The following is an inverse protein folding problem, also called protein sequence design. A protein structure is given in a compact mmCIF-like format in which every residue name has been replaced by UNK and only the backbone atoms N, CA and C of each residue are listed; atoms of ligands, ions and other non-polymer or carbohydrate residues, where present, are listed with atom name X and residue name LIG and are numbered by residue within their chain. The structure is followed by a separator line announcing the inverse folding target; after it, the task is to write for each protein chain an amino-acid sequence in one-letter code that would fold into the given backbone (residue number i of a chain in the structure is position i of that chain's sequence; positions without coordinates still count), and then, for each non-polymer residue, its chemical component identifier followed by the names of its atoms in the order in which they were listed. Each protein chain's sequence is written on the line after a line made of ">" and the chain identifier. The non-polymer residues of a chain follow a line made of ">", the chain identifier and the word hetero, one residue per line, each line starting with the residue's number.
data_IF_291034049670
#
_entry.id   IF_291034049670
#
_cell.length_a   1.000
_cell.length_b   1.000
_cell.length_c   1.000
_cell.angle_alpha   90.00
_cell.angle_beta   90.00
_cell.angle_gamma   90.00
#
_symmetry.space_group_name_H-M   'P 1'
#
loop_
_entity.id
_entity.type
_entity.pdbx_description
1 polymer ?
#
# COMPACT_ATOMS: atom_id res chain seq x y z
N UNK A 1 -21.31 0.13 8.11
CA UNK A 1 -20.48 0.03 6.84
C UNK A 1 -19.70 -1.62 7.02
N UNK A 2 -19.74 -2.42 6.54
CA UNK A 2 -19.23 -3.89 7.03
C UNK A 2 -18.08 -3.86 6.10
N UNK A 3 -16.82 -4.20 6.36
CA UNK A 3 -15.69 -4.00 5.83
C UNK A 3 -14.65 -4.55 4.70
N UNK A 4 -13.82 -4.42 3.94
CA UNK A 4 -13.31 -4.86 2.42
C UNK A 4 -12.93 -6.47 3.10
N UNK A 5 -13.17 -7.60 2.62
CA UNK A 5 -12.83 -8.86 2.72
C UNK A 5 -11.59 -8.90 1.63
N UNK A 6 -10.38 -9.26 2.87
CA UNK A 6 -9.19 -9.21 2.20
C UNK A 6 -8.09 -10.41 2.62
N UNK A 7 -7.73 -10.99 1.04
CA UNK A 7 -6.47 -12.10 1.55
C UNK A 7 -5.47 -11.75 1.48
N UNK A 8 -5.34 -11.62 3.00
CA UNK A 8 -3.66 -11.50 3.93
C UNK A 8 -2.67 -11.87 2.74
N UNK A 9 -1.48 -11.70 1.95
CA UNK A 9 -0.49 -12.96 1.27
C UNK A 9 0.14 -13.02 2.32
N UNK A 10 0.62 -12.54 3.38
CA UNK A 10 1.51 -12.84 4.60
C UNK A 10 0.99 -12.38 5.78
N UNK A 11 1.63 -12.78 6.76
CA UNK A 11 1.53 -12.09 7.66
C UNK A 11 2.62 -11.58 8.15
N UNK A 12 2.20 -10.70 8.93
CA UNK A 12 3.39 -9.89 9.35
C UNK A 12 2.53 -8.46 10.22
N UNK A 13 3.64 -7.90 11.56
CA UNK A 13 3.80 -7.40 12.89
C UNK A 13 4.61 -5.86 11.62
N UNK A 14 3.68 -5.19 12.88
CA UNK A 14 4.55 -3.63 12.31
C UNK A 14 4.44 -3.02 13.93
N UNK A 15 5.86 -2.92 14.50
CA UNK A 15 5.66 -2.34 16.05
C UNK A 15 5.99 -0.61 15.69
N UNK A 16 6.22 0.01 14.53
CA UNK A 16 6.59 1.50 14.22
C UNK A 16 5.32 1.70 13.91
N UNK A 17 4.16 1.27 13.59
CA UNK A 17 3.22 2.45 13.17
C UNK A 17 2.72 3.60 13.76
N UNK A 18 2.77 4.67 12.88
CA UNK A 18 2.92 6.06 13.75
C UNK A 18 1.37 6.27 14.52
N UNK A 19 1.44 6.83 15.16
CA UNK A 19 0.10 7.16 15.88
C UNK A 19 -0.45 8.57 15.41
N UNK A 20 -1.45 8.99 15.10
CA UNK A 20 -1.73 10.79 14.38
C UNK A 20 -2.22 10.97 15.86
N UNK A 21 -1.03 12.63 15.66
CA UNK A 21 -1.03 13.43 16.35
C UNK A 21 -0.09 13.24 17.99
N UNK A 22 0.46 12.27 17.77
CA UNK A 22 1.99 12.33 18.86
C UNK A 22 3.20 12.24 18.05
N UNK A 23 3.22 12.36 16.53
CA UNK A 23 4.39 12.85 15.86
C UNK A 23 5.64 13.69 16.52
N UNK A 24 4.87 14.28 17.55
CA UNK A 24 6.34 15.25 17.93
C UNK A 24 6.45 15.10 19.63
N UNK A 25 5.05 13.95 20.23
CA UNK A 25 5.61 13.36 21.46
C UNK A 25 7.20 13.42 21.85
N UNK A 26 7.85 13.72 23.10
CA UNK A 26 9.03 13.67 23.96
C UNK A 26 8.67 12.58 24.84
N UNK A 27 7.62 11.44 24.32
CA UNK A 27 7.49 10.43 25.10
C UNK A 27 7.87 10.62 27.09
N UNK A 28 7.72 11.55 27.30
CA UNK A 28 8.25 12.17 28.65
C UNK A 28 9.72 12.24 28.83
N UNK A 29 10.85 12.33 28.41
CA UNK A 29 12.18 12.50 27.91
C UNK A 29 12.27 14.07 29.27
N UNK A 30 13.25 14.37 29.55
CA UNK A 30 13.43 15.07 29.92
C UNK A 30 14.66 15.92 28.68
N UNK A 31 15.09 17.52 28.59
CA UNK A 31 15.94 18.38 27.63
C UNK A 31 16.45 17.60 27.71
N UNK A 32 17.55 17.00 28.90
CA UNK A 32 18.80 16.60 28.67
C UNK A 32 19.10 15.30 28.51
N UNK A 33 18.12 14.17 28.31
CA UNK A 33 17.65 13.05 27.39
C UNK A 33 17.87 13.38 26.41
N UNK A 34 17.11 14.70 25.61
CA UNK A 34 16.48 14.75 24.46
C UNK A 34 17.99 15.31 23.90
N UNK A 35 19.06 16.04 24.00
CA UNK A 35 20.49 16.56 23.85
C UNK A 35 20.82 15.43 23.90
N UNK A 36 21.15 14.45 24.55
CA UNK A 36 21.94 13.26 24.38
C UNK A 36 21.43 12.14 23.45
N UNK A 37 20.03 11.88 23.14
CA UNK A 37 19.83 10.95 22.25
C UNK A 37 19.95 11.77 20.74
N UNK A 38 19.91 12.79 20.72
CA UNK A 38 19.84 13.53 19.14
C UNK A 38 21.25 13.69 19.06
N UNK A 39 22.54 14.09 19.87
CA UNK A 39 23.95 13.73 19.95
C UNK A 39 24.62 12.80 19.43
N UNK A 40 24.08 11.09 19.74
CA UNK A 40 24.41 10.45 19.71
C UNK A 40 23.60 9.31 18.60
N UNK A 41 22.23 9.32 18.32
CA UNK A 41 21.82 9.17 17.25
C UNK A 41 20.51 9.77 16.42
N UNK A 42 20.58 9.33 14.99
CA UNK A 42 19.97 10.00 13.67
C UNK A 42 18.69 8.79 13.58
N UNK A 43 18.15 8.82 12.92
CA UNK A 43 17.09 8.62 11.46
C UNK A 43 16.34 7.68 12.42
N UNK A 44 16.17 6.53 11.56
CA UNK A 44 15.32 5.26 12.27
C UNK A 44 15.91 4.69 13.88
N UNK A 45 17.15 4.91 14.18
CA UNK A 45 17.76 4.64 15.22
C UNK A 45 17.04 6.03 16.16
N UNK A 46 17.30 7.25 16.31
CA UNK A 46 16.62 7.95 17.32
C UNK A 46 14.97 7.77 17.14
N UNK A 47 14.01 7.50 16.43
CA UNK A 47 12.62 7.32 16.08
C UNK A 47 12.41 6.23 17.00
N UNK A 48 13.06 5.16 16.90
CA UNK A 48 12.84 3.79 17.87
C UNK A 48 12.68 4.74 19.19
N UNK A 49 13.55 5.24 19.58
CA UNK A 49 13.35 5.61 21.38
C UNK A 49 12.39 6.67 21.45
N UNK A 50 11.44 6.83 20.85
CA UNK A 50 10.24 7.66 21.10
C UNK A 50 8.84 6.64 20.64
N UNK A 51 9.18 5.54 21.87
CA UNK A 51 8.15 4.19 21.41
C UNK A 51 6.37 4.96 21.33
N UNK A 52 6.38 5.66 22.61
CA UNK A 52 5.01 6.03 22.69
C UNK A 52 4.24 6.71 21.57
N UNK A 53 5.11 7.24 20.18
CA UNK A 53 4.64 7.98 19.27
C UNK A 53 3.87 6.74 18.07
N UNK A 54 4.36 5.61 18.74
CA UNK A 54 3.71 4.15 17.86
C UNK A 54 2.30 2.88 18.40
N UNK A 55 1.72 2.44 17.47
CA UNK A 55 1.36 1.53 18.07
C UNK A 55 1.75 -0.10 16.98
N UNK A 56 1.47 -0.88 17.86
CA UNK A 56 1.55 -2.23 17.29
C UNK A 56 0.89 -3.09 16.34
N UNK A 57 1.05 -3.05 14.85
CA UNK A 57 -0.26 -3.52 13.92
C UNK A 57 0.33 -5.07 13.88
N UNK A 58 -1.00 -5.93 13.90
CA UNK A 58 -0.86 -7.16 13.78
C UNK A 58 -1.97 -7.89 12.60
N UNK A 59 -0.81 -8.61 11.71
CA UNK A 59 -2.10 -9.03 10.47
C UNK A 59 -1.87 -10.71 10.84
N UNK A 60 -2.85 -11.44 10.38
CA UNK A 60 -2.33 -12.69 9.45
C UNK A 60 -2.84 -13.27 8.29
N UNK A 61 -1.87 -13.95 7.88
CA UNK A 61 -2.06 -14.79 6.69
C UNK A 61 -3.78 -15.20 6.32
N UNK A 62 -4.48 -14.94 5.01
CA UNK A 62 -5.59 -15.30 4.83
C UNK A 62 -6.40 -14.21 4.79
N UNK A 63 -8.07 -14.69 4.92
CA UNK A 63 -8.82 -14.09 4.77
C UNK A 63 -8.90 -13.29 6.18
N UNK A 64 -9.52 -11.59 5.74
CA UNK A 64 -9.92 -11.04 6.75
C UNK A 64 -10.76 -9.50 6.47
N UNK A 65 -11.65 -9.74 7.36
CA UNK A 65 -12.56 -8.38 7.22
C UNK A 65 -11.96 -6.68 7.32
N UNK A 66 -11.48 -6.16 6.91
CA UNK A 66 -11.03 -4.57 7.21
C UNK A 66 -11.75 -3.75 7.56
N UNK A 67 -12.16 -2.92 8.11
CA UNK A 67 -12.61 -1.91 8.21
C UNK A 67 -11.86 -0.78 7.57
N UNK A 68 -12.09 0.64 6.90
CA UNK A 68 -11.91 1.86 6.85
C UNK A 68 -10.56 2.32 7.53
N UNK A 69 -10.60 2.12 9.00
CA UNK A 69 -9.06 2.24 9.66
C UNK A 69 -8.23 1.37 9.41
N UNK A 70 -8.60 -0.09 9.79
CA UNK A 70 -7.54 -1.07 9.74
C UNK A 70 -7.01 -1.38 8.39
N UNK A 71 -8.04 -1.13 7.49
CA UNK A 71 -7.59 -1.22 5.59
C UNK A 71 -6.12 0.11 5.30
N UNK A 72 -6.88 1.38 6.36
CA UNK A 72 -5.44 2.62 5.47
C UNK A 72 -3.94 2.02 6.77
N UNK A 73 -4.27 1.69 7.67
CA UNK A 73 -3.43 1.03 8.41
C UNK A 73 -2.58 0.13 8.04
N UNK A 74 -3.45 -1.08 7.22
CA UNK A 74 -2.83 -2.19 6.50
C UNK A 74 -1.76 -1.57 5.60
N UNK A 75 -2.29 -0.66 4.51
CA UNK A 75 -1.87 -0.69 2.99
C UNK A 75 -1.28 0.65 3.27
N UNK A 76 -0.93 0.80 4.43
CA UNK A 76 0.51 2.24 4.63
C UNK A 76 1.68 1.55 5.94
N UNK A 77 1.43 0.38 6.02
CA UNK A 77 2.48 -0.47 7.37
C UNK A 77 3.80 -0.14 6.27
N UNK A 78 4.89 -0.21 6.85
CA UNK A 78 5.91 0.21 6.36
C UNK A 78 7.41 -0.40 7.69
N UNK A 79 7.38 -0.64 8.67
CA UNK A 79 8.14 -1.03 9.71
C UNK A 79 8.12 -2.41 10.58
N UNK A 80 7.56 -3.36 9.71
CA UNK A 80 7.55 -4.51 9.47
C UNK A 80 9.07 -5.65 9.22
N UNK A 81 9.48 -6.32 10.11
CA UNK A 81 10.25 -7.27 9.54
C UNK A 81 10.47 -7.96 8.38
N UNK A 82 8.76 -8.60 8.00
CA UNK A 82 8.96 -8.98 6.84
C UNK A 82 8.26 -8.85 5.76
N UNK A 83 8.21 -8.08 5.03
CA UNK A 83 8.21 -7.22 3.57
C UNK A 83 7.75 -6.18 4.14
N UNK A 84 8.35 -5.25 5.21
CA UNK A 84 7.96 -3.62 5.67
C UNK A 84 8.55 -2.91 4.77
N UNK A 85 9.39 -3.26 3.15
CA UNK A 85 9.70 -2.42 1.91
C UNK A 85 8.66 -1.79 1.43
N UNK A 86 8.92 -1.03 0.67
CA UNK A 86 7.81 -0.68 -0.05
C UNK A 86 7.08 -2.20 -1.10
N UNK A 87 7.82 -3.02 -1.48
CA UNK A 87 7.28 -4.27 -2.49
C UNK A 87 6.72 -4.43 -1.39
N UNK A 88 6.20 -4.75 -0.32
CA UNK A 88 5.46 -5.60 0.41
C UNK A 88 4.46 -4.55 0.96
N UNK A 89 4.29 -3.19 0.79
CA UNK A 89 3.48 -1.90 0.79
C UNK A 89 2.85 -2.30 -0.32
N UNK A 90 3.32 -2.46 -1.73
CA UNK A 90 2.74 -2.67 -2.70
C UNK A 90 1.82 -4.06 -3.08
N UNK A 91 2.64 -4.87 -2.71
CA UNK A 91 1.36 -6.37 -2.29
C UNK A 91 0.30 -6.03 -1.72
N UNK A 92 0.68 -5.38 -0.40
CA UNK A 92 -0.93 -5.11 0.16
C UNK A 92 -2.12 -4.35 -0.40
N UNK A 93 -1.37 -3.17 -1.20
CA UNK A 93 -2.46 -2.15 -2.10
C UNK A 93 -3.01 -2.82 -3.04
N UNK A 94 -2.20 -4.11 -3.79
CA UNK A 94 -3.20 -5.22 -4.63
C UNK A 94 -3.77 -5.85 -3.63
N UNK A 95 -3.78 -6.74 -2.58
CA UNK A 95 -4.68 -7.43 -1.53
C UNK A 95 -5.99 -6.65 -1.32
N UNK A 96 -5.68 -5.43 -0.75
CA UNK A 96 -7.09 -4.73 -0.75
C UNK A 96 -7.60 -4.33 -2.15
N UNK A 97 -7.34 -3.78 -3.24
CA UNK A 97 -8.10 -3.33 -4.10
C UNK A 97 -8.61 -4.86 -5.24
N UNK A 98 -7.98 -6.09 -4.73
CA UNK A 98 -8.86 -7.74 -5.22
C UNK A 98 -10.20 -7.70 -4.36
N UNK A 99 -9.79 -6.98 -3.02
CA UNK A 99 -11.21 -7.03 -1.90
C UNK A 99 -11.96 -6.31 -2.26
N UNK A 100 -11.61 -5.27 -2.62
CA UNK A 100 -12.61 -4.01 -2.73
C UNK A 100 -13.71 -4.70 -4.28
N UNK A 101 -12.73 -5.01 -5.28
CA UNK A 101 -12.91 -5.56 -6.47
C UNK A 101 -14.26 -6.41 -6.31
N UNK A 102 -13.79 -7.72 -5.01
CA UNK A 102 -14.80 -8.59 -4.79
C UNK A 102 -16.14 -8.09 -4.36
N UNK A 103 -15.97 -6.65 -3.33
CA UNK A 103 -17.03 -6.50 -2.55
C UNK A 103 -17.86 -5.87 -3.64
N UNK A 104 -17.54 -5.34 -4.32
CA UNK A 104 -17.96 -4.43 -5.72
C UNK A 104 -19.01 -5.32 -6.43
N UNK A 105 -18.29 -6.55 -7.13
CA UNK A 105 -19.35 -7.71 -8.08
C UNK A 105 -19.83 -8.58 -7.00
N UNK A 106 -20.22 -8.95 -5.65
CA UNK A 106 -20.72 -9.52 -5.06
C UNK A 106 -21.90 -7.93 -4.34
N UNK A 107 -22.09 -6.93 -4.62
CA UNK A 107 -23.59 -6.74 -4.72
C UNK A 107 -24.42 -6.99 -6.09
N UNK A 108 -23.84 -7.70 -7.15
CA UNK A 108 -24.51 -8.20 -7.80
C UNK A 108 -25.53 -7.60 -8.84
N UNK A 109 -25.29 -6.38 -8.75
CA UNK A 109 -26.46 -5.81 -9.17
C UNK A 109 -25.83 -3.99 -9.59
N UNK A 110 -25.82 -4.04 -10.86
CA UNK A 110 -24.91 -2.53 -11.82
C UNK A 110 -25.50 -1.51 -11.14
N UNK A 111 -27.05 -1.05 -11.23
CA UNK A 111 -27.66 0.14 -10.08
C UNK A 111 -26.60 0.52 -8.82
N UNK A 112 -26.69 -0.65 -8.06
CA UNK A 112 -26.18 -0.40 -6.79
C UNK A 112 -24.36 0.05 -6.69
N UNK A 113 -24.00 -0.95 -7.71
CA UNK A 113 -22.33 -0.47 -7.98
C UNK A 113 -22.12 0.62 -8.67
N UNK A 114 -23.11 1.18 -9.02
CA UNK A 114 -22.64 2.69 -9.90
C UNK A 114 -23.04 3.51 -8.80
N UNK A 115 -24.06 3.41 -7.81
CA UNK A 115 -24.21 4.60 -6.64
C UNK A 115 -22.90 4.36 -5.66
N UNK A 116 -22.39 3.22 -5.86
CA UNK A 116 -21.45 3.50 -5.23
C UNK A 116 -19.92 3.64 -5.68
N UNK A 117 -19.74 3.27 -6.92
CA UNK A 117 -18.97 4.32 -7.27
C UNK A 117 -18.94 5.88 -7.42
N UNK A 118 -20.15 6.15 -7.51
CA UNK A 118 -20.16 7.95 -7.68
C UNK A 118 -20.44 8.90 -6.86
N UNK A 119 -20.52 7.60 -5.32
CA UNK A 119 -20.02 8.22 -4.09
C UNK A 119 -18.52 8.44 -3.82
N UNK A 120 -17.61 7.00 -4.16
CA UNK A 120 -16.48 7.01 -4.51
C UNK A 120 -15.75 8.34 -5.41
N UNK A 121 -16.40 8.24 -5.96
CA UNK A 121 -15.52 9.50 -7.18
C UNK A 121 -15.55 10.68 -6.84
N UNK A 122 -16.29 11.14 -5.74
CA UNK A 122 -16.54 12.18 -4.79
C UNK A 122 -15.34 12.93 -4.24
N UNK A 123 -14.40 11.58 -3.97
CA UNK A 123 -13.12 11.39 -2.82
C UNK A 123 -11.68 10.85 -4.63
N UNK A 124 -12.30 10.83 -5.42
CA UNK A 124 -11.26 9.99 -6.69
C UNK A 124 -10.67 11.19 -7.70
N UNK A 125 -9.57 11.18 -7.86
CA UNK A 125 -9.35 12.27 -9.08
C UNK A 125 -9.59 10.83 -10.22
N UNK A 126 -10.03 10.53 -11.31
CA UNK A 126 -9.92 10.19 -12.36
C UNK A 126 -10.07 10.55 -13.72
N UNK A 127 -9.74 10.72 -14.96
CA UNK A 127 -9.70 10.78 -16.10
C UNK A 127 -11.35 10.03 -16.91
N UNK A 128 -11.43 8.50 -16.29
CA UNK A 128 -13.03 7.40 -16.49
C UNK A 128 -14.03 7.96 -15.59
N UNK A 129 -15.05 8.59 -16.30
CA UNK A 129 -16.26 9.09 -16.20
C UNK A 129 -17.09 8.21 -15.63
N UNK A 130 -17.73 8.29 -15.05
CA UNK A 130 -18.94 7.29 -14.41
C UNK A 130 -19.48 6.73 -16.04
N UNK A 131 -19.48 7.30 -17.22
CA UNK A 131 -20.76 7.28 -18.02
C UNK A 131 -19.73 5.96 -19.07
N UNK A 132 -18.29 6.50 -19.26
CA UNK A 132 -17.11 5.56 -19.84
C UNK A 132 -16.71 4.37 -18.99
N UNK A 133 -16.74 4.05 -17.58
CA UNK A 133 -16.85 2.98 -16.67
C UNK A 133 -18.38 2.18 -16.90
N UNK A 134 -19.17 2.77 -16.94
CA UNK A 134 -20.15 1.47 -17.65
C UNK A 134 -20.11 1.14 -18.98
N UNK A 135 -20.21 1.92 -19.50
CA UNK A 135 -20.00 1.14 -21.34
C UNK A 135 -18.76 -0.07 -21.03
N UNK A 136 -17.55 0.44 -20.51
CA UNK A 136 -16.69 -0.99 -20.13
C UNK A 136 -17.67 -2.25 -19.40
N UNK A 137 -18.17 -1.61 -18.09
CA UNK A 137 -18.98 -3.09 -17.54
C UNK A 137 -19.93 -3.39 -18.40
N UNK A 138 -20.51 -2.52 -19.30
CA UNK A 138 -21.94 -3.29 -19.88
C UNK A 138 -21.70 -4.29 -21.03
N UNK A 139 -20.15 -3.89 -22.06
CA UNK A 139 -19.31 -4.86 -22.83
C UNK A 139 -19.32 -6.45 -22.09
N UNK A 140 -19.28 -6.47 -20.81
CA UNK A 140 -19.38 -7.93 -20.36
C UNK A 140 -20.79 -8.39 -19.78
N UNK A 141 -20.40 -9.57 -20.26
CA UNK A 141 -21.60 -10.78 -20.17
C UNK A 141 -21.82 -10.81 -18.88
N UNK A 142 -20.53 -11.43 -18.17
CA UNK A 142 -20.22 -11.15 -16.54
C UNK A 142 -19.07 -10.33 -16.41
N UNK A 143 -19.39 -9.67 -14.73
CA UNK A 143 -18.77 -8.95 -14.20
C UNK A 143 -17.35 -9.48 -13.62
N UNK A 144 -18.00 -11.09 -13.40
CA UNK A 144 -16.90 -12.20 -12.88
C UNK A 144 -16.20 -12.62 -13.37
N UNK A 145 -15.54 -12.64 -14.54
CA UNK A 145 -15.00 -13.40 -15.47
C UNK A 145 -13.73 -12.50 -15.50
N UNK A 146 -13.43 -11.50 -14.97
CA UNK A 146 -12.09 -10.94 -14.96
C UNK A 146 -11.31 -11.29 -14.11
N UNK A 147 -10.04 -11.58 -14.78
CA UNK A 147 -8.66 -12.28 -14.25
C UNK A 147 -7.83 -10.95 -13.79
N UNK A 148 -7.27 -10.41 -12.44
CA UNK A 148 -6.31 -10.08 -12.43
C UNK A 148 -5.37 -10.38 -12.28
N UNK A 149 -3.96 -10.27 -13.37
CA UNK A 149 -2.70 -10.29 -13.18
C UNK A 149 -2.33 -9.26 -12.38
N UNK A 150 -1.54 -9.80 -10.75
CA UNK A 150 -0.94 -8.79 -10.22
C UNK A 150 0.57 -8.90 -10.61
N UNK A 151 1.32 -7.41 -11.23
CA UNK A 151 2.15 -7.14 -11.59
C UNK A 151 3.39 -6.39 -10.59
N UNK A 152 4.51 -7.07 -9.57
CA UNK A 152 5.39 -5.90 -9.15
C UNK A 152 6.54 -6.15 -10.00
N UNK A 153 7.32 -4.85 -9.79
CA UNK A 153 8.82 -4.78 -10.33
C UNK A 153 9.01 -4.24 -9.10
N UNK A 154 10.47 -5.51 -8.88
CA UNK A 154 11.14 -5.52 -7.92
C UNK A 154 12.59 -5.72 -8.10
N UNK A 155 13.33 -5.63 -7.09
CA UNK A 155 14.64 -6.07 -7.34
C UNK A 155 15.30 -6.83 -7.52
N UNK A 156 14.03 -8.05 -7.77
CA UNK A 156 14.27 -9.41 -7.72
C UNK A 156 13.93 -9.83 -9.07
N UNK A 157 13.45 -8.99 -10.06
CA UNK A 157 13.03 -9.00 -11.08
C UNK A 157 14.36 -7.79 -12.16
N UNK A 158 13.73 -6.64 -12.48
CA UNK A 158 14.13 -5.43 -13.49
C UNK A 158 14.44 -4.13 -12.56
N UNK A 159 14.31 -4.40 -11.55
CA UNK A 159 14.96 -2.90 -11.19
C UNK A 159 15.93 -2.98 -10.16
N UNK A 160 16.75 -2.40 -9.90
CA UNK A 160 17.85 -1.94 -8.60
C UNK A 160 17.79 -0.88 -8.07
N UNK A 161 18.66 -1.25 -6.51
CA UNK A 161 18.73 0.34 -5.65
C UNK A 161 19.99 1.17 -5.86
N UNK A 162 19.54 2.37 -6.04
CA UNK A 162 20.72 3.33 -6.18
C UNK A 162 20.30 4.51 -5.53
N UNK A 163 21.24 5.30 -5.24
CA UNK A 163 21.12 6.67 -4.79
C UNK A 163 21.08 7.98 -5.54
N UNK A 164 19.86 8.97 -5.97
CA UNK A 164 20.15 10.33 -6.31
C UNK A 164 21.28 10.66 -5.87
N UNK A 165 21.10 12.04 -6.47
CA UNK A 165 22.81 13.26 -6.65
C UNK A 165 22.50 13.89 -4.75
N UNK A 166 21.33 13.43 -4.36
CA UNK A 166 20.79 14.20 -2.51
C UNK A 166 20.55 13.07 -1.88
N UNK A 167 20.97 11.71 -2.66
CA UNK A 167 21.42 10.53 -1.58
C UNK A 167 20.23 10.34 -0.79
N UNK A 168 18.96 10.43 -1.59
CA UNK A 168 17.83 9.67 -1.68
C UNK A 168 17.97 8.42 -2.17
N UNK A 169 17.50 7.37 -1.01
CA UNK A 169 17.45 6.18 -2.21
C UNK A 169 16.33 5.98 -3.39
N UNK A 170 16.66 5.58 -4.39
CA UNK A 170 15.84 5.23 -5.50
C UNK A 170 15.53 4.00 -6.00
N UNK A 171 14.74 3.44 -7.02
CA UNK A 171 14.89 2.34 -7.55
C UNK A 171 15.33 3.17 -9.23
N UNK A 172 16.23 2.30 -9.58
CA UNK A 172 16.36 2.58 -11.54
C UNK A 172 16.08 1.02 -11.78
N UNK A 173 15.79 1.43 -13.14
CA UNK A 173 16.24 -0.14 -14.06
C UNK A 173 17.47 -0.86 -13.78
N UNK A 174 17.20 -2.41 -13.79
CA UNK A 174 18.59 -3.07 -14.08
C UNK A 174 19.67 -2.74 -15.55
N UNK A 175 18.70 -1.93 -16.47
CA UNK A 175 19.32 -1.33 -17.67
C UNK A 175 20.28 0.20 -17.53
N UNK A 176 19.84 0.69 -16.88
CA UNK A 176 20.48 1.95 -16.59
C UNK A 176 19.45 2.46 -16.50
N UNK A 177 20.08 3.73 -15.86
CA UNK A 177 19.01 5.49 -15.80
C UNK A 177 18.39 5.56 -16.98
N UNK A 178 17.30 6.17 -17.11
CA UNK A 178 16.35 5.92 -18.07
C UNK A 178 16.41 4.99 -19.04
N UNK A 179 16.99 4.01 -18.86
CA UNK A 179 16.86 2.74 -19.71
C UNK A 179 15.72 1.47 -19.63
N UNK A 180 14.28 1.34 -20.36
CA UNK A 180 13.07 0.60 -19.46
C UNK A 180 13.17 -0.34 -20.55
N UNK A 181 13.51 -0.95 -21.25
CA UNK A 181 13.82 -2.07 -22.16
C UNK A 181 13.49 -3.16 -21.74
N UNK A 182 13.89 -3.79 -20.19
CA UNK A 182 13.80 -5.15 -19.82
C UNK A 182 12.14 -4.24 -19.16
N UNK A 183 12.13 -3.54 -18.32
CA UNK A 183 10.84 -3.79 -17.46
C UNK A 183 9.93 -3.55 -18.66
N UNK A 184 9.84 -3.07 -20.02
CA UNK A 184 8.97 -3.06 -20.95
C UNK A 184 9.16 -4.65 -21.53
N UNK A 185 9.58 -5.28 -21.57
CA UNK A 185 9.46 -6.67 -21.90
C UNK A 185 9.35 -7.27 -21.13
N UNK A 186 9.90 -7.14 -19.69
CA UNK A 186 8.93 -8.34 -18.37
C UNK A 186 7.47 -7.61 -18.68
N UNK A 187 6.92 -6.36 -18.92
CA UNK A 187 5.75 -6.33 -18.93
C UNK A 187 5.11 -6.83 -19.76
N UNK A 188 5.71 -6.63 -20.98
CA UNK A 188 4.64 -7.85 -21.93
C UNK A 188 4.64 -9.07 -21.61
N UNK A 189 5.57 -9.68 -21.23
CA UNK A 189 5.82 -11.21 -21.21
C UNK A 189 4.49 -11.71 -19.98
N UNK A 190 4.21 -10.69 -19.05
CA UNK A 190 3.68 -11.40 -18.09
C UNK A 190 1.92 -10.69 -17.83
N UNK A 191 2.01 -9.48 -19.23
CA UNK A 191 0.19 -9.54 -19.00
C UNK A 191 -0.45 -10.03 -20.00
#
# INVERSE_FOLDING_TARGET
>A
FGGIEVNIPFSFEDKYYPIKGLENDICGKSEEELESLHATMSGQLLEKEFTCRYETLNFQKGYAALDGETALKFVRSRHSDINGNDFGRALRQQAFLIGVKNKLLKIGSIPKILTSVNTLSKNILTDVDVKTALEIASEQETLSDFEIKSLSLTTDNVLMESQSSDHQYILISKDGIDNWESVHQYIKENI
#
